data_IF_543380577565
#
_entry.id   IF_543380577565
#
_cell.length_a   1.000
_cell.length_b   1.000
_cell.length_c   1.000
_cell.angle_alpha   90.00
_cell.angle_beta   90.00
_cell.angle_gamma   90.00
#
_symmetry.space_group_name_H-M   'P 1'
#
loop_
_entity.id
_entity.type
_entity.pdbx_description
1 polymer ?
#
# COMPACT_ATOMS: atom_id res chain seq x y z
N UNK A 1 21.52 -54.38 43.81
CA UNK A 1 22.71 -53.23 43.76
C UNK A 1 22.59 -52.94 42.52
N UNK A 2 22.35 -51.50 42.16
CA UNK A 2 22.16 -50.61 40.89
C UNK A 2 21.22 -49.71 40.67
N UNK A 3 20.57 -49.08 41.56
CA UNK A 3 19.88 -48.05 41.48
C UNK A 3 20.12 -46.71 39.87
N UNK A 4 19.63 -47.12 38.65
CA UNK A 4 19.82 -46.02 37.47
C UNK A 4 18.90 -44.88 37.76
N UNK A 5 19.45 -43.76 38.05
CA UNK A 5 18.36 -42.54 38.09
C UNK A 5 18.79 -41.74 36.80
N UNK A 6 17.68 -41.43 36.29
CA UNK A 6 17.87 -40.69 34.67
C UNK A 6 17.26 -39.16 34.87
N UNK A 7 18.26 -38.25 34.94
CA UNK A 7 18.15 -36.81 35.16
C UNK A 7 17.79 -35.69 34.22
N UNK A 8 16.89 -35.78 34.65
CA UNK A 8 15.62 -34.80 33.37
C UNK A 8 16.28 -33.69 33.45
N UNK A 9 16.60 -32.46 32.32
CA UNK A 9 17.63 -31.54 32.62
C UNK A 9 16.29 -30.26 32.03
N UNK A 10 15.27 -29.88 33.09
CA UNK A 10 14.45 -28.88 32.84
C UNK A 10 15.02 -27.79 31.99
N UNK A 11 14.81 -27.27 30.95
CA UNK A 11 15.53 -26.04 30.38
C UNK A 11 14.61 -24.87 30.48
N UNK A 12 14.54 -23.86 31.26
CA UNK A 12 13.74 -22.64 31.53
C UNK A 12 14.34 -22.00 30.78
N UNK A 13 12.92 -21.27 29.94
CA UNK A 13 12.89 -20.00 29.01
C UNK A 13 12.07 -18.99 29.77
N UNK A 14 12.96 -18.33 30.93
CA UNK A 14 12.03 -16.88 30.91
C UNK A 14 11.78 -16.25 29.79
N UNK A 15 10.28 -15.65 29.70
CA UNK A 15 10.24 -15.26 28.71
C UNK A 15 10.29 -14.14 29.59
N UNK A 16 10.96 -12.66 29.28
CA UNK A 16 10.92 -11.73 29.71
C UNK A 16 10.20 -10.41 28.92
N UNK A 17 9.04 -10.00 29.33
CA UNK A 17 8.21 -9.31 28.96
C UNK A 17 8.46 -7.78 29.56
N UNK A 18 9.58 -7.22 28.40
CA UNK A 18 9.64 -6.01 29.36
C UNK A 18 8.62 -5.15 28.78
N UNK A 19 7.87 -4.47 29.96
CA UNK A 19 6.62 -3.59 29.64
C UNK A 19 7.42 -2.18 28.77
N UNK A 20 6.38 -1.70 28.39
CA UNK A 20 7.10 -1.19 27.13
C UNK A 20 6.25 0.35 28.21
N UNK A 21 7.69 1.57 27.84
CA UNK A 21 7.38 2.33 28.73
C UNK A 21 5.95 3.31 28.05
N UNK A 22 5.32 3.97 28.34
CA UNK A 22 4.33 4.62 28.03
C UNK A 22 5.08 6.23 27.24
N UNK A 23 5.09 6.46 25.84
CA UNK A 23 5.99 7.05 24.86
C UNK A 23 4.82 8.47 24.83
N UNK A 24 4.31 9.56 25.66
CA UNK A 24 3.88 10.78 25.79
C UNK A 24 4.80 11.73 24.82
N UNK A 25 6.12 11.51 24.06
CA UNK A 25 7.00 12.78 24.11
C UNK A 25 6.23 13.25 22.77
N UNK A 26 6.75 14.12 21.72
CA UNK A 26 6.36 14.79 20.51
C UNK A 26 7.83 13.71 19.69
N UNK A 27 6.88 12.69 19.03
CA UNK A 27 8.10 11.83 18.17
C UNK A 27 8.91 12.36 17.35
N UNK A 28 9.86 12.45 16.82
CA UNK A 28 10.58 13.81 15.93
C UNK A 28 10.77 12.51 14.60
N UNK A 29 9.63 12.82 14.01
CA UNK A 29 9.44 12.62 12.53
C UNK A 29 10.32 12.29 11.61
N UNK A 30 11.11 11.27 11.43
CA UNK A 30 12.34 10.68 10.46
C UNK A 30 12.10 9.93 9.31
N UNK A 31 11.34 11.19 7.88
CA UNK A 31 11.36 10.51 6.73
C UNK A 31 12.09 9.84 5.94
N UNK A 32 12.71 8.52 5.70
CA UNK A 32 13.51 7.90 4.97
C UNK A 32 13.02 6.96 3.93
N UNK A 33 12.56 7.29 3.19
CA UNK A 33 12.16 6.93 1.47
C UNK A 33 12.50 7.62 0.63
N UNK A 34 12.57 6.19 -0.63
CA UNK A 34 13.13 6.60 -1.92
C UNK A 34 12.22 8.17 -2.39
N UNK A 35 11.07 8.34 -2.17
CA UNK A 35 10.58 9.02 -2.54
C UNK A 35 10.55 10.76 -1.69
N UNK A 36 11.19 10.49 -0.35
CA UNK A 36 11.24 11.83 0.49
C UNK A 36 12.96 11.94 0.40
N UNK A 37 13.98 11.34 -0.37
CA UNK A 37 15.10 11.60 -0.34
C UNK A 37 15.29 12.38 -1.71
N UNK A 38 14.22 11.82 -2.67
CA UNK A 38 13.90 13.00 -4.01
C UNK A 38 13.19 14.02 -3.56
N UNK A 39 12.63 14.16 -2.71
CA UNK A 39 11.57 15.82 -2.18
C UNK A 39 12.30 16.43 -1.49
N UNK A 40 13.88 15.85 -0.55
CA UNK A 40 14.42 16.70 0.05
C UNK A 40 15.81 17.50 -0.49
N UNK A 41 15.33 17.77 -1.82
CA UNK A 41 16.20 17.89 -2.83
C UNK A 41 17.72 16.96 -3.24
N UNK A 42 17.71 15.48 -2.60
CA UNK A 42 18.78 15.02 -2.91
C UNK A 42 18.37 14.41 -4.39
N UNK A 43 17.41 14.37 -5.07
CA UNK A 43 16.87 14.22 -6.08
C UNK A 43 17.78 12.81 -6.83
N UNK A 44 16.98 12.46 -8.17
CA UNK A 44 17.06 11.72 -8.53
C UNK A 44 18.45 10.35 -8.29
N UNK A 45 19.97 11.63 -8.26
CA UNK A 45 20.90 11.38 -7.45
C UNK A 45 21.32 10.56 -6.24
N UNK A 46 20.36 10.57 -5.36
CA UNK A 46 20.30 10.16 -4.22
C UNK A 46 19.70 8.80 -3.89
N UNK A 47 18.68 8.10 -5.04
CA UNK A 47 18.28 6.97 -5.41
C UNK A 47 19.09 6.33 -5.94
N UNK A 48 19.94 7.03 -6.85
CA UNK A 48 20.98 6.49 -7.46
C UNK A 48 21.92 5.78 -6.74
N UNK A 49 22.31 7.13 -5.53
CA UNK A 49 23.78 6.83 -5.29
C UNK A 49 23.32 5.78 -4.29
N UNK A 50 21.99 5.63 -3.65
CA UNK A 50 21.61 4.57 -2.62
C UNK A 50 21.64 3.41 -3.01
N UNK A 51 21.47 3.06 -4.23
CA UNK A 51 22.04 1.94 -5.45
C UNK A 51 20.17 1.28 -5.28
N UNK A 52 19.13 1.96 -5.30
CA UNK A 52 17.78 1.81 -5.41
C UNK A 52 17.32 1.81 -7.34
N UNK A 53 17.90 2.55 -7.97
CA UNK A 53 17.73 2.34 -9.21
C UNK A 53 19.01 2.28 -9.70
N UNK A 54 19.02 1.05 -10.20
CA UNK A 54 20.76 0.40 -10.70
C UNK A 54 21.09 0.55 -11.79
N UNK A 55 23.03 1.26 -11.89
CA UNK A 55 23.04 1.51 -13.70
C UNK A 55 23.33 0.22 -14.15
N UNK A 56 21.90 -0.75 -14.62
CA UNK A 56 22.28 -1.52 -15.09
C UNK A 56 23.49 -1.38 -16.34
N UNK A 57 24.25 -1.82 -16.27
CA UNK A 57 25.14 -1.99 -17.99
C UNK A 57 24.12 -2.65 -18.80
N UNK A 58 23.46 -2.26 -19.86
CA UNK A 58 22.38 -2.38 -20.66
C UNK A 58 22.55 -4.24 -21.06
N UNK A 59 22.15 -4.96 -20.50
CA UNK A 59 21.81 -6.34 -21.36
C UNK A 59 20.36 -6.20 -21.82
N UNK A 60 20.85 -6.30 -23.06
CA UNK A 60 19.91 -6.50 -23.98
C UNK A 60 18.34 -7.18 -23.56
N UNK A 61 17.47 -6.41 -23.46
CA UNK A 61 16.26 -6.96 -23.07
C UNK A 61 15.88 -7.26 -24.36
N UNK A 62 15.33 -8.78 -24.50
CA UNK A 62 15.15 -9.26 -26.07
C UNK A 62 13.98 -8.64 -26.09
N UNK A 63 13.81 -8.43 -27.61
CA UNK A 63 12.82 -7.58 -28.12
C UNK A 63 10.99 -8.40 -27.74
N UNK A 64 10.92 -7.68 -27.15
CA UNK A 64 9.50 -8.47 -26.46
C UNK A 64 8.57 -7.98 -27.61
N UNK A 65 7.88 -8.88 -28.63
CA UNK A 65 7.24 -9.20 -29.84
C UNK A 65 6.59 -7.78 -30.12
N UNK A 66 6.96 -7.02 -31.46
CA UNK A 66 6.57 -5.88 -31.57
C UNK A 66 5.15 -5.89 -31.80
N UNK A 67 4.37 -4.76 -30.48
CA UNK A 67 2.78 -4.49 -30.47
C UNK A 67 3.06 -3.00 -30.92
N UNK A 68 1.91 -2.06 -30.22
CA UNK A 68 1.69 -0.75 -30.92
C UNK A 68 2.39 0.04 -29.57
N UNK A 69 3.48 -0.15 -29.41
CA UNK A 69 4.94 0.31 -28.47
C UNK A 69 5.27 1.88 -28.93
N UNK A 70 5.01 3.08 -28.05
CA UNK A 70 5.68 4.11 -28.37
C UNK A 70 7.19 4.07 -29.16
N UNK A 71 7.19 5.27 -29.95
CA UNK A 71 8.51 4.80 -30.64
C UNK A 71 9.09 5.45 -29.28
N UNK A 72 10.69 5.07 -29.34
CA UNK A 72 11.82 5.70 -27.94
C UNK A 72 11.74 7.28 -28.34
N UNK A 73 11.31 7.90 -27.56
CA UNK A 73 11.67 9.17 -27.46
C UNK A 73 13.45 9.78 -26.34
N UNK A 74 13.77 10.56 -27.00
CA UNK A 74 15.28 10.93 -26.35
C UNK A 74 14.30 12.33 -25.66
N UNK A 75 13.92 12.74 -24.30
CA UNK A 75 13.46 14.04 -23.98
C UNK A 75 15.00 14.45 -23.23
N UNK A 76 14.74 15.64 -23.14
CA UNK A 76 15.22 16.35 -22.10
C UNK A 76 15.06 16.22 -20.90
N UNK A 77 15.79 16.02 -19.54
CA UNK A 77 15.85 15.34 -18.33
C UNK A 77 14.79 16.92 -17.44
N UNK A 78 13.96 17.42 -18.12
CA UNK A 78 13.30 18.47 -17.16
C UNK A 78 11.44 18.06 -16.87
N UNK A 79 11.26 18.92 -15.95
CA UNK A 79 10.16 18.58 -15.44
C UNK A 79 8.69 18.74 -16.59
N UNK A 80 8.51 19.54 -17.89
CA UNK A 80 7.47 19.48 -18.43
C UNK A 80 7.63 18.23 -19.07
N UNK A 81 9.07 17.59 -19.67
CA UNK A 81 9.27 16.43 -20.31
C UNK A 81 8.84 14.95 -19.30
N UNK A 82 8.81 15.27 -17.93
CA UNK A 82 8.70 14.25 -17.31
C UNK A 82 7.41 14.19 -16.97
N UNK A 83 6.72 15.31 -17.21
CA UNK A 83 4.99 15.29 -17.14
C UNK A 83 4.98 14.71 -18.61
N UNK A 84 5.02 15.31 -19.58
CA UNK A 84 4.74 14.41 -20.58
C UNK A 84 4.85 12.88 -21.12
N UNK A 85 5.97 12.99 -20.42
CA UNK A 85 6.83 10.77 -20.52
C UNK A 85 5.36 10.22 -19.93
N UNK A 86 5.09 10.64 -18.46
CA UNK A 86 4.32 10.31 -17.78
C UNK A 86 2.81 10.42 -18.43
N UNK A 87 2.21 11.37 -19.16
CA UNK A 87 1.10 11.37 -20.00
C UNK A 87 1.09 10.44 -21.14
N UNK A 88 2.19 10.27 -22.13
CA UNK A 88 2.27 9.72 -22.99
C UNK A 88 2.05 7.72 -22.41
N UNK A 89 2.64 7.88 -21.56
CA UNK A 89 2.91 6.43 -20.95
C UNK A 89 1.23 5.88 -20.45
N UNK A 90 0.41 6.96 -19.47
CA UNK A 90 -0.97 6.28 -19.08
C UNK A 90 -1.72 6.47 -20.41
N UNK A 91 -1.75 7.11 -20.92
CA UNK A 91 -2.91 7.42 -22.35
C UNK A 91 -2.46 6.42 -22.98
N UNK A 92 -0.81 5.45 -23.49
CA UNK A 92 -1.00 4.87 -24.20
C UNK A 92 -1.04 3.22 -23.79
N UNK A 93 0.11 3.20 -22.57
CA UNK A 93 0.25 1.98 -21.96
C UNK A 93 -1.37 1.41 -21.16
N UNK A 94 -1.90 2.68 -20.04
CA UNK A 94 -2.83 2.01 -19.86
C UNK A 94 -4.14 1.53 -20.33
N UNK A 95 -3.92 2.33 -21.42
CA UNK A 95 -5.47 2.18 -22.04
C UNK A 95 -5.73 1.24 -23.07
N UNK A 96 -4.38 0.84 -23.40
CA UNK A 96 -4.20 -0.70 -24.23
C UNK A 96 -4.40 -1.82 -23.38
N UNK A 97 -3.37 -1.92 -21.85
CA UNK A 97 -3.18 -3.00 -21.28
C UNK A 97 -4.09 -4.25 -20.88
N UNK A 98 -5.16 -3.19 -20.84
CA UNK A 98 -6.15 -3.88 -19.80
C UNK A 98 -6.40 -4.20 -18.43
N UNK A 99 -5.22 -3.63 -17.88
CA UNK A 99 -4.21 -4.09 -16.78
C UNK A 99 -5.22 -3.10 -15.22
N UNK A 100 -5.91 -3.80 -14.47
CA UNK A 100 -7.21 -2.70 -13.82
C UNK A 100 -5.69 -2.21 -12.44
N UNK A 101 -4.98 -2.82 -12.06
CA UNK A 101 -3.87 -2.00 -11.48
C UNK A 101 -3.22 -1.01 -12.52
N UNK A 102 -2.83 -1.24 -13.57
CA UNK A 102 -2.40 -0.08 -14.29
C UNK A 102 -3.72 1.14 -14.21
N UNK A 103 -4.74 0.76 -14.68
CA UNK A 103 -5.87 1.47 -14.50
C UNK A 103 -6.64 2.45 -13.62
N UNK A 104 -6.21 1.95 -12.35
CA UNK A 104 -6.58 2.66 -10.96
C UNK A 104 -5.30 3.57 -11.07
N UNK A 105 -4.13 3.79 -11.22
CA UNK A 105 -2.97 4.58 -11.35
C UNK A 105 -2.90 5.64 -12.36
N UNK A 106 -4.09 5.22 -13.69
CA UNK A 106 -4.48 6.11 -14.82
C UNK A 106 -5.76 6.78 -14.50
N UNK A 107 -6.28 6.61 -13.84
CA UNK A 107 -7.35 7.21 -13.05
C UNK A 107 -6.56 8.53 -12.01
N UNK A 108 -6.06 8.04 -11.27
CA UNK A 108 -5.23 8.71 -10.27
C UNK A 108 -4.68 9.64 -10.66
N UNK A 109 -3.84 9.01 -11.77
CA UNK A 109 -3.01 10.53 -12.66
C UNK A 109 -3.59 11.34 -13.67
N UNK A 110 -4.47 11.27 -14.64
CA UNK A 110 -5.72 11.82 -15.18
C UNK A 110 -6.99 12.30 -14.96
N UNK A 111 -7.35 11.70 -13.64
CA UNK A 111 -8.44 12.40 -12.92
C UNK A 111 -9.94 10.88 -13.05
N UNK A 112 -10.74 10.87 -12.91
CA UNK A 112 -12.17 10.14 -12.86
C UNK A 112 -12.41 9.98 -13.95
N UNK A 113 -12.66 11.51 -15.56
CA UNK A 113 -12.70 11.31 -16.44
C UNK A 113 -12.36 9.98 -17.47
N UNK A 114 -11.02 9.75 -17.11
CA UNK A 114 -10.50 8.87 -17.93
C UNK A 114 -10.69 7.84 -18.43
N UNK A 115 -10.74 7.49 -20.06
CA UNK A 115 -11.24 6.87 -20.60
C UNK A 115 -10.36 5.60 -21.07
N UNK A 116 -10.96 4.27 -21.32
CA UNK A 116 -10.02 3.08 -22.32
C UNK A 116 -10.08 3.35 -23.40
N UNK A 117 -9.41 2.58 -24.18
CA UNK A 117 -9.17 2.75 -26.10
C UNK A 117 -10.09 3.04 -26.13
N UNK A 118 -11.44 2.10 -26.04
CA UNK A 118 -13.06 1.90 -26.84
C UNK A 118 -13.54 3.30 -26.28
N UNK A 119 -13.01 4.24 -25.63
CA UNK A 119 -13.80 5.38 -25.56
C UNK A 119 -14.90 5.68 -24.25
N UNK A 120 -14.83 3.91 -23.53
CA UNK A 120 -15.39 4.19 -22.50
C UNK A 120 -14.91 4.28 -21.34
N UNK A 121 -15.76 4.70 -20.16
CA UNK A 121 -15.15 5.57 -18.63
C UNK A 121 -14.26 3.70 -17.71
N UNK A 122 -13.16 4.60 -17.60
CA UNK A 122 -12.66 3.43 -16.83
C UNK A 122 -12.79 3.05 -15.62
N UNK A 123 -13.39 4.28 -14.77
CA UNK A 123 -13.71 4.03 -13.53
C UNK A 123 -15.35 3.48 -13.58
N UNK A 124 -16.19 2.99 -14.49
CA UNK A 124 -17.19 2.38 -15.09
C UNK A 124 -16.49 1.06 -14.90
N UNK A 125 -15.83 0.89 -16.33
CA UNK A 125 -15.59 -0.63 -15.93
C UNK A 125 -14.78 -1.31 -14.80
N UNK A 126 -13.96 -0.23 -14.19
CA UNK A 126 -13.56 -0.88 -13.35
C UNK A 126 -14.12 -1.55 -11.94
N UNK A 127 -15.42 -0.91 -11.68
CA UNK A 127 -16.56 -0.47 -10.57
C UNK A 127 -17.00 -2.24 -11.42
N UNK A 128 -17.49 -2.33 -12.20
CA UNK A 128 -18.25 -3.26 -12.99
C UNK A 128 -18.02 -4.69 -12.70
N UNK A 129 -16.32 -5.04 -13.09
CA UNK A 129 -15.70 -6.17 -13.53
C UNK A 129 -14.93 -6.53 -12.31
N UNK A 130 -14.37 -5.26 -11.40
CA UNK A 130 -13.73 -5.93 -10.24
C UNK A 130 -14.03 -6.01 -9.04
N UNK A 131 -15.24 -5.49 -9.01
CA UNK A 131 -16.14 -5.89 -7.25
C UNK A 131 -16.17 -7.05 -7.06
N UNK A 132 -16.55 -7.70 -5.46
CA UNK A 132 -16.87 -8.50 -5.11
C UNK A 132 -17.57 -8.86 -3.69
N UNK A 133 -18.61 -9.55 -3.57
CA UNK A 133 -19.11 -10.04 -2.11
C UNK A 133 -18.61 -11.00 -1.35
N UNK A 134 -18.26 -10.23 0.27
CA UNK A 134 -17.99 -11.34 0.77
C UNK A 134 -18.91 -11.15 1.90
N UNK A 135 -19.68 -12.23 2.52
CA UNK A 135 -20.48 -12.44 3.41
C UNK A 135 -20.13 -12.14 4.79
N UNK A 136 -20.02 -11.65 5.89
CA UNK A 136 -19.35 -11.95 7.37
C UNK A 136 -20.84 -11.81 8.31
N UNK A 137 -21.04 -12.30 9.23
CA UNK A 137 -22.15 -12.44 10.13
C UNK A 137 -23.77 -12.05 9.30
N UNK A 138 -23.91 -12.85 8.04
CA UNK A 138 -25.18 -13.06 7.52
C UNK A 138 -25.35 -11.31 6.89
N UNK A 139 -24.25 -10.61 7.01
CA UNK A 139 -24.23 -9.37 6.07
C UNK A 139 -22.99 -9.49 5.36
N UNK A 140 -23.73 -8.94 3.73
CA UNK A 140 -22.91 -8.67 2.71
C UNK A 140 -21.99 -7.18 2.37
N UNK A 141 -20.72 -7.33 2.20
CA UNK A 141 -19.66 -6.36 2.09
C UNK A 141 -19.17 -6.40 0.75
N UNK A 142 -19.14 -5.23 0.52
CA UNK A 142 -18.64 -4.88 -1.33
C UNK A 142 -16.70 -5.06 -1.48
N UNK A 143 -16.62 -5.32 -2.04
CA UNK A 143 -14.90 -5.09 -1.59
C UNK A 143 -14.39 -5.35 -3.57
N UNK A 144 -13.22 -4.43 -3.64
CA UNK A 144 -12.45 -4.65 -5.35
C UNK A 144 -11.07 -6.04 -5.03
N UNK A 145 -11.57 -6.95 -5.93
CA UNK A 145 -10.45 -8.20 -6.16
C UNK A 145 -9.23 -8.11 -6.14
N UNK A 146 -8.60 -9.26 -5.23
CA UNK A 146 -7.16 -9.06 -5.13
C UNK A 146 -6.71 -9.17 -6.48
N UNK A 147 -7.07 -10.29 -7.36
CA UNK A 147 -7.14 -10.67 -8.76
C UNK A 147 -6.54 -9.06 -9.55
N UNK A 148 -7.16 -7.93 -9.23
CA UNK A 148 -7.39 -7.04 -10.14
C UNK A 148 -6.26 -6.41 -9.66
N UNK A 149 -5.77 -5.95 -8.10
CA UNK A 149 -5.07 -5.03 -7.71
C UNK A 149 -4.96 -5.87 -6.04
N UNK A 150 -3.41 -5.91 -5.87
CA UNK A 150 -2.40 -6.59 -4.70
C UNK A 150 -3.17 -6.23 -3.45
N UNK A 151 -3.18 -4.85 -3.61
CA UNK A 151 -3.52 -4.10 -2.02
C UNK A 151 -5.00 -4.44 -1.55
N UNK A 152 -5.72 -4.31 -0.93
CA UNK A 152 -6.38 -4.05 -0.27
C UNK A 152 -7.06 -2.60 -0.03
N UNK A 153 -8.59 -1.99 -0.84
CA UNK A 153 -8.77 -0.89 0.01
C UNK A 153 -7.89 0.57 -1.19
N UNK A 154 -6.61 -0.42 -2.23
CA UNK A 154 -6.41 0.36 -3.27
C UNK A 154 -7.40 1.43 -4.17
N UNK A 155 -8.12 0.73 -4.74
CA UNK A 155 -9.43 0.96 -5.27
C UNK A 155 -9.75 2.22 -4.76
N UNK A 156 -10.48 1.86 -3.73
CA UNK A 156 -10.86 2.68 -2.71
C UNK A 156 -10.72 3.65 -2.85
N UNK A 157 -9.23 4.02 -2.09
CA UNK A 157 -8.40 5.45 -1.71
C UNK A 157 -8.14 5.98 -3.21
N UNK A 158 -7.92 5.24 -4.73
CA UNK A 158 -7.51 5.84 -5.66
C UNK A 158 -8.75 6.44 -6.56
N UNK A 159 -10.05 6.27 -5.89
CA UNK A 159 -11.48 6.58 -6.63
C UNK A 159 -11.48 7.98 -6.04
N UNK A 160 -11.82 8.14 -4.90
CA UNK A 160 -11.89 8.97 -3.65
C UNK A 160 -10.54 10.21 -3.95
N UNK A 161 -9.28 9.74 -4.07
CA UNK A 161 -8.14 10.62 -4.56
C UNK A 161 -8.29 11.63 -6.41
N UNK A 162 -9.23 10.82 -7.12
CA UNK A 162 -9.65 10.96 -8.17
C UNK A 162 -10.72 12.04 -8.18
N UNK A 163 -11.29 11.98 -7.20
CA UNK A 163 -12.59 12.74 -6.99
C UNK A 163 -13.67 12.10 -7.57
N UNK A 164 -13.69 10.64 -7.46
CA UNK A 164 -14.94 9.96 -8.19
C UNK A 164 -15.87 10.12 -7.06
N UNK A 165 -17.10 10.27 -7.36
CA UNK A 165 -18.46 10.34 -6.37
C UNK A 165 -19.09 9.33 -5.43
N UNK A 166 -19.09 9.60 -4.84
CA UNK A 166 -19.21 8.89 -3.86
C UNK A 166 -20.94 7.96 -3.78
N UNK A 167 -21.39 8.30 -5.40
CA UNK A 167 -22.84 7.45 -5.83
C UNK A 167 -21.97 6.80 -6.75
N UNK A 168 -21.04 7.02 -7.07
CA UNK A 168 -20.60 6.01 -8.48
C UNK A 168 -21.24 4.29 -8.41
N UNK A 169 -21.81 4.08 -9.33
CA UNK A 169 -22.25 2.49 -9.26
C UNK A 169 -21.04 1.41 -9.62
N UNK A 170 -21.11 0.95 -8.26
CA UNK A 170 -20.18 -0.82 -8.26
C UNK A 170 -21.17 -1.64 -8.35
N UNK A 171 -21.24 -2.45 -9.01
CA UNK A 171 -21.48 -3.91 -9.17
C UNK A 171 -21.04 -5.12 -9.19
N UNK A 172 -21.67 -6.03 -8.21
CA UNK A 172 -21.09 -7.02 -7.34
C UNK A 172 -21.81 -8.49 -7.44
N UNK A 173 -21.49 -9.69 -7.82
CA UNK A 173 -22.28 -10.62 -7.64
C UNK A 173 -24.02 -10.38 -7.92
N UNK A 174 -23.90 -9.84 -9.23
CA UNK A 174 -25.61 -9.16 -10.25
C UNK A 174 -26.59 -8.21 -8.75
N UNK A 175 -25.87 -7.63 -7.77
CA UNK A 175 -25.98 -6.59 -7.03
C UNK A 175 -25.68 -5.31 -7.29
N UNK A 176 -26.30 -4.32 -7.13
CA UNK A 176 -26.14 -2.41 -7.30
C UNK A 176 -25.42 -1.73 -6.39
N UNK A 177 -24.44 -1.80 -5.47
CA UNK A 177 -24.09 -1.02 -5.08
C UNK A 177 -23.35 0.57 -5.26
N UNK A 178 -22.77 1.20 -4.38
CA UNK A 178 -22.23 2.52 -4.62
C UNK A 178 -20.81 2.50 -3.98
N UNK A 179 -20.47 3.69 -4.37
CA UNK A 179 -18.72 3.65 -3.86
C UNK A 179 -18.48 3.74 -2.05
N UNK A 180 -20.11 4.68 -2.11
CA UNK A 180 -20.04 4.73 -0.40
C UNK A 180 -20.29 3.14 0.25
N UNK A 181 -21.12 2.24 -0.37
CA UNK A 181 -21.30 1.05 0.14
C UNK A 181 -19.56 0.25 0.04
N UNK A 182 -18.66 0.64 -0.87
CA UNK A 182 -17.44 -0.10 -0.68
C UNK A 182 -17.15 0.93 0.39
N UNK A 183 -16.96 1.99 0.38
CA UNK A 183 -16.49 2.42 1.69
C UNK A 183 -16.66 2.56 3.20
N UNK A 184 -17.76 1.76 3.21
CA UNK A 184 -18.63 1.32 4.49
C UNK A 184 -18.42 -0.14 4.91
N UNK A 185 -17.95 -0.96 3.64
CA UNK A 185 -17.54 -2.37 3.57
C UNK A 185 -16.04 -2.41 4.19
N UNK A 186 -15.52 -1.11 3.02
CA UNK A 186 -13.84 -1.22 3.62
C UNK A 186 -13.72 -1.53 4.78
N UNK A 187 -14.65 -0.13 5.66
CA UNK A 187 -14.63 0.08 7.16
C UNK A 187 -14.85 -1.35 8.06
N UNK A 188 -15.64 -1.97 7.65
CA UNK A 188 -16.29 -3.16 8.46
C UNK A 188 -15.85 -4.14 7.75
N UNK A 189 -14.91 -4.31 6.73
CA UNK A 189 -14.09 -5.63 6.49
C UNK A 189 -12.89 -5.39 6.96
N UNK A 190 -12.09 -4.27 7.42
CA UNK A 190 -10.58 -3.87 8.05
C UNK A 190 -10.44 -4.34 9.30
N UNK A 191 -9.79 -5.02 9.31
CA UNK A 191 -9.29 -5.69 10.49
C UNK A 191 -7.68 -5.71 10.67
N UNK A 192 -7.36 -5.15 12.32
CA UNK A 192 -6.05 -4.57 12.20
C UNK A 192 -5.60 -4.66 14.16
N UNK A 193 -4.63 -5.34 14.46
CA UNK A 193 -4.39 -5.71 16.16
C UNK A 193 -3.18 -4.81 16.38
N UNK A 194 -3.35 -3.38 16.56
CA UNK A 194 -2.50 -2.23 17.04
C UNK A 194 -1.38 -2.84 18.02
N UNK A 195 -1.51 -4.16 18.68
CA UNK A 195 -0.68 -4.94 19.40
C UNK A 195 -0.06 -5.38 18.45
N UNK A 196 -0.81 -5.78 17.80
CA UNK A 196 0.25 -7.13 16.76
C UNK A 196 -0.06 -6.53 15.25
N UNK A 197 0.67 -5.78 14.79
CA UNK A 197 0.20 -5.22 13.86
C UNK A 197 0.59 -5.67 12.20
N UNK A 198 1.37 -7.18 12.38
CA UNK A 198 1.95 -8.22 11.84
C UNK A 198 0.94 -9.31 12.06
N UNK A 199 0.11 -9.91 12.87
CA UNK A 199 -0.60 -10.70 13.19
C UNK A 199 -2.09 -10.03 12.15
N UNK A 200 -1.46 -10.62 10.44
CA UNK A 200 -2.09 -10.91 9.48
C UNK A 200 -2.19 -12.36 8.87
N UNK A 201 -3.66 -12.88 9.30
CA UNK A 201 -4.04 -14.60 8.80
C UNK A 201 -4.37 -13.96 7.50
N UNK A 202 -3.40 -14.05 6.40
CA UNK A 202 -3.98 -14.20 5.12
C UNK A 202 -5.52 -15.08 4.59
N UNK A 203 -5.84 -16.29 5.42
CA UNK A 203 -7.21 -16.61 5.36
C UNK A 203 -8.04 -16.20 6.14
N UNK A 204 -7.63 -15.33 7.33
CA UNK A 204 -8.87 -14.89 8.39
C UNK A 204 -9.51 -13.45 7.92
N UNK A 205 -8.14 -13.02 7.04
CA UNK A 205 -8.03 -11.64 7.52
C UNK A 205 -8.51 -10.35 6.06
N UNK A 206 -8.06 -11.28 5.48
CA UNK A 206 -8.55 -10.67 3.65
C UNK A 206 -9.32 -10.54 3.33
N UNK A 207 -9.99 -9.38 2.11
CA UNK A 207 -11.25 -9.71 1.95
C UNK A 207 -11.76 -10.56 0.74
N UNK A 208 -10.74 -10.33 -0.03
CA UNK A 208 -10.81 -11.77 -0.96
C UNK A 208 -10.10 -12.74 -0.72
N UNK A 209 -10.75 -13.99 -0.21
CA UNK A 209 -10.42 -15.47 0.47
C UNK A 209 -10.07 -16.72 -0.73
N UNK A 210 -10.94 -15.87 -1.85
CA UNK A 210 -11.09 -16.72 -3.00
C UNK A 210 -9.33 -16.96 -3.67
N UNK A 211 -8.77 -15.76 -3.49
CA UNK A 211 -7.11 -15.39 -4.00
C UNK A 211 -6.43 -16.09 -2.88
N UNK A 212 -5.47 -17.29 -3.51
CA UNK A 212 -4.36 -17.66 -3.17
C UNK A 212 -3.20 -17.64 -3.91
N UNK A 213 -2.21 -16.87 -3.32
CA UNK A 213 -1.34 -16.30 -3.50
C UNK A 213 -0.33 -17.73 -3.59
N UNK A 214 0.34 -17.88 -4.41
CA UNK A 214 1.76 -18.64 -5.13
C UNK A 214 2.71 -17.28 -4.57
N UNK A 215 2.89 -17.96 -3.09
CA UNK A 215 4.44 -17.15 -2.69
C UNK A 215 5.07 -17.72 -2.86
N UNK A 216 6.52 -17.27 -3.50
CA UNK A 216 7.34 -17.88 -4.17
C UNK A 216 8.82 -17.59 -2.54
N UNK A 217 9.41 -18.21 -2.62
CA UNK A 217 10.89 -17.63 -1.84
C UNK A 217 12.05 -16.92 -2.55
N UNK A 218 13.20 -16.39 -2.14
CA UNK A 218 13.78 -15.55 -3.50
C UNK A 218 14.74 -16.94 -4.58
N UNK A 219 14.29 -17.98 -4.35
CA UNK A 219 14.59 -19.58 -5.15
C UNK A 219 14.16 -19.68 -5.92
N UNK A 220 12.58 -18.66 -6.00
CA UNK A 220 11.42 -19.70 -6.96
C UNK A 220 10.93 -20.35 -6.23
N UNK A 221 10.60 -21.17 -5.11
CA UNK A 221 9.63 -22.46 -4.54
C UNK A 221 8.72 -21.74 -3.65
N UNK A 222 7.47 -22.25 -3.37
CA UNK A 222 6.34 -22.15 -2.93
C UNK A 222 7.08 -22.22 -1.35
N UNK A 223 6.27 -20.25 -0.34
CA UNK A 223 6.72 -20.93 0.66
C UNK A 223 5.66 -21.36 1.85
N UNK A 224 5.37 -21.24 2.96
CA UNK A 224 4.71 -21.49 3.65
C UNK A 224 4.44 -20.36 5.20
N UNK A 225 5.60 -19.25 4.56
CA UNK A 225 5.31 -18.14 5.40
C UNK A 225 4.39 -17.45 5.02
N UNK A 226 3.29 -17.43 5.84
CA UNK A 226 1.48 -17.37 5.25
C UNK A 226 1.73 -16.19 6.68
N UNK A 227 2.68 -14.85 6.81
CA UNK A 227 2.34 -13.80 7.27
C UNK A 227 1.96 -13.28 6.41
N UNK A 228 0.97 -12.85 6.12
CA UNK A 228 0.12 -11.98 5.00
C UNK A 228 0.66 -10.04 5.59
N UNK A 229 1.21 -9.94 5.38
CA UNK A 229 2.26 -8.46 5.56
C UNK A 229 0.93 -7.33 5.98
N UNK A 230 0.41 -7.26 6.22
CA UNK A 230 -0.71 -6.22 6.71
C UNK A 230 -0.28 -4.83 6.76
N UNK A 231 0.81 -4.27 7.37
CA UNK A 231 2.06 -3.58 8.09
C UNK A 231 2.76 -2.97 6.57
N UNK A 232 2.83 -3.75 5.97
CA UNK A 232 4.18 -4.17 4.71
C UNK A 232 3.43 -3.57 3.56
N UNK A 233 2.24 -4.07 3.07
CA UNK A 233 1.52 -4.19 2.11
C UNK A 233 0.37 -4.02 1.42
N UNK A 234 -0.72 -3.63 2.75
CA UNK A 234 -1.97 -3.47 2.69
C UNK A 234 -2.65 -2.09 3.66
N UNK A 235 -1.49 -2.00 4.70
CA UNK A 235 -1.86 -1.12 5.93
C UNK A 235 -1.85 0.21 5.08
N UNK A 236 -0.85 1.09 4.35
CA UNK A 236 -0.85 1.84 4.32
C UNK A 236 -2.62 2.45 3.23
N UNK A 237 -2.76 1.62 2.09
CA UNK A 237 -3.97 2.06 1.17
C UNK A 237 -4.96 2.29 2.10
N UNK A 238 -5.35 1.78 3.24
CA UNK A 238 -6.35 1.45 4.22
C UNK A 238 -6.30 2.87 5.06
N UNK A 239 -5.42 3.40 5.50
CA UNK A 239 -4.72 4.21 6.24
C UNK A 239 -5.19 6.00 5.44
N UNK A 240 -4.79 5.61 4.23
CA UNK A 240 -4.99 6.74 3.45
C UNK A 240 -6.91 6.84 3.14
N UNK A 241 -6.99 5.91 2.91
CA UNK A 241 -8.80 5.55 2.36
C UNK A 241 -9.43 6.59 3.66
N UNK A 242 -8.82 5.66 4.84
CA UNK A 242 -10.03 6.36 6.24
C UNK A 242 -9.75 7.58 6.25
N UNK A 243 -8.01 7.54 6.08
CA UNK A 243 -8.07 8.96 6.89
C UNK A 243 -8.63 10.24 5.82
N UNK A 244 -9.34 10.06 5.01
CA UNK A 244 -9.56 10.79 3.70
C UNK A 244 -11.68 10.53 4.85
N UNK A 245 -12.27 9.47 4.26
CA UNK A 245 -13.30 9.02 4.38
C UNK A 245 -13.53 9.05 6.11
N UNK A 246 -12.87 9.57 7.14
CA UNK A 246 -13.29 9.60 8.68
C UNK A 246 -12.78 11.07 9.01
N UNK A 247 -13.75 11.70 10.06
CA UNK A 247 -13.35 12.85 10.28
C UNK A 247 -12.24 12.47 11.57
N UNK A 248 -11.42 13.30 12.19
CA UNK A 248 -10.87 12.38 13.44
C UNK A 248 -11.98 12.28 14.79
N UNK A 249 -13.09 12.69 14.60
CA UNK A 249 -13.73 12.61 15.95
C UNK A 249 -14.26 10.73 15.81
N UNK A 250 -14.24 10.82 14.69
CA UNK A 250 -15.19 9.91 14.03
C UNK A 250 -13.99 8.28 13.88
N UNK A 251 -12.87 8.39 14.22
CA UNK A 251 -12.01 7.52 13.87
C UNK A 251 -11.47 6.32 14.39
N UNK A 252 -12.57 6.13 15.48
CA UNK A 252 -12.83 4.55 16.29
C UNK A 252 -13.91 4.25 15.87
N UNK A 253 -14.23 2.95 15.18
CA UNK A 253 -15.69 2.14 15.13
C UNK A 253 -15.34 0.31 15.37
N UNK A 254 -16.11 -0.30 15.30
CA UNK A 254 -16.51 -1.79 15.82
C UNK A 254 -16.38 -2.40 14.26
N UNK A 255 -15.88 -3.17 13.29
CA UNK A 255 -15.75 -3.87 12.65
C UNK A 255 -17.06 -5.38 12.89
N UNK A 256 -16.90 -5.78 11.20
CA UNK A 256 -17.54 -6.50 11.24
C UNK A 256 -17.90 -7.69 11.96
N UNK A 257 -16.52 -8.40 12.53
CA UNK A 257 -16.20 -9.23 13.20
C UNK A 257 -16.41 -9.14 15.13
N UNK A 258 -16.52 -7.77 15.02
CA UNK A 258 -16.94 -6.97 16.36
C UNK A 258 -15.70 -6.80 17.14
N UNK A 259 -14.66 -6.61 15.96
CA UNK A 259 -13.33 -5.86 16.98
C UNK A 259 -13.75 -4.22 16.78
N UNK A 260 -12.92 -4.01 17.99
CA UNK A 260 -13.20 -1.96 18.09
C UNK A 260 -11.59 -2.07 16.73
N UNK A 261 -11.16 -1.12 16.43
CA UNK A 261 -10.61 -0.23 15.34
C UNK A 261 -10.51 0.82 15.89
N UNK A 262 -9.01 1.49 16.63
CA UNK A 262 -8.94 2.87 16.66
C UNK A 262 -8.32 2.95 15.64
N UNK A 263 -7.96 4.27 14.81
CA UNK A 263 -7.25 4.67 13.37
C UNK A 263 -6.26 5.10 14.67
N UNK A 264 -6.03 6.48 15.15
CA UNK A 264 -5.18 6.86 15.86
C UNK A 264 -3.97 5.97 16.63
N UNK A 265 -4.84 4.81 17.06
CA UNK A 265 -3.78 3.67 18.02
C UNK A 265 -3.11 2.97 16.72
N UNK A 266 -3.85 2.26 15.50
CA UNK A 266 -2.79 1.84 14.12
C UNK A 266 -2.10 2.40 13.50
N UNK A 267 -2.14 3.92 13.64
CA UNK A 267 -1.55 4.80 12.97
C UNK A 267 0.24 5.33 14.05
N UNK A 268 -0.30 5.29 15.48
CA UNK A 268 0.92 5.53 15.81
C UNK A 268 2.00 4.30 16.36
N UNK A 269 1.24 2.85 15.95
CA UNK A 269 2.08 1.61 15.95
C UNK A 269 2.54 1.31 15.02
N UNK A 270 1.92 1.43 13.48
CA UNK A 270 2.65 1.21 12.41
C UNK A 270 3.73 2.42 12.16
N UNK A 271 3.39 3.40 12.47
CA UNK A 271 4.76 4.87 12.26
C UNK A 271 5.65 4.13 13.05
N UNK A 272 6.01 3.78 14.54
CA UNK A 272 6.45 3.65 15.23
C UNK A 272 7.68 2.30 14.50
N UNK A 273 6.99 1.08 13.97
CA UNK A 273 7.54 0.23 13.24
C UNK A 273 7.97 0.88 11.63
N UNK A 274 7.68 1.58 11.46
CA UNK A 274 8.60 2.17 10.16
C UNK A 274 9.18 2.85 10.33
N UNK A 275 9.15 3.90 11.23
CA UNK A 275 10.14 4.70 12.03
C UNK A 275 11.61 3.59 12.57
N UNK A 276 11.26 2.44 13.18
CA UNK A 276 12.36 1.43 13.34
C UNK A 276 13.20 1.03 12.08
N UNK A 277 12.25 1.04 10.89
CA UNK A 277 13.20 0.19 9.87
C UNK A 277 13.73 1.23 9.33
N UNK A 278 13.51 2.65 9.53
CA UNK A 278 14.30 3.71 8.79
C UNK A 278 15.93 4.23 9.13
N UNK A 279 15.23 4.10 10.94
CA UNK A 279 16.47 4.00 12.18
C UNK A 279 17.90 2.99 11.74
N UNK A 280 17.55 2.03 10.78
CA UNK A 280 18.46 0.48 10.45
C UNK A 280 19.60 1.39 9.25
N UNK A 281 19.47 2.57 8.83
CA UNK A 281 19.83 3.17 7.53
C UNK A 281 20.18 5.04 7.92
N UNK A 282 19.53 5.57 9.19
CA UNK A 282 19.83 6.81 9.01
C UNK A 282 21.21 7.33 9.47
N UNK A 283 22.43 6.54 9.68
CA UNK A 283 23.66 7.15 10.39
C UNK A 283 24.04 7.33 9.10
N UNK A 284 24.30 6.62 8.14
CA UNK A 284 24.91 6.24 7.31
C UNK A 284 24.08 7.00 5.96
N UNK A 285 23.06 7.22 5.52
CA UNK A 285 22.84 8.37 4.80
C UNK A 285 22.76 9.32 5.26
N UNK A 286 22.20 9.95 7.07
CA UNK A 286 22.94 11.16 7.13
C UNK A 286 24.16 11.56 6.54
N UNK A 287 25.29 10.72 6.63
CA UNK A 287 26.66 11.09 6.64
C UNK A 287 26.74 11.11 4.49
N UNK A 288 25.64 10.83 3.66
CA UNK A 288 25.69 10.80 1.97
C UNK A 288 26.14 9.28 1.76
N UNK A 289 26.44 8.48 2.83
CA UNK A 289 26.95 7.03 2.41
C UNK A 289 25.53 5.93 1.41
N UNK A 290 26.17 4.75 1.04
CA UNK A 290 25.12 3.68 0.42
C UNK A 290 24.37 3.65 1.23
N UNK A 291 23.00 2.95 1.23
CA UNK A 291 21.99 2.97 2.59
C UNK A 291 22.42 1.38 2.91
N UNK A 292 22.78 0.72 4.26
CA UNK A 292 23.12 -0.27 4.46
C UNK A 292 21.91 -1.68 4.52
N UNK A 293 22.93 -2.32 3.86
CA UNK A 293 22.46 -3.89 3.55
C UNK A 293 20.71 -4.21 4.41
N UNK A 294 20.96 -3.74 5.67
CA UNK A 294 19.88 -4.29 6.64
C UNK A 294 19.04 -3.61 6.62
N UNK A 295 18.99 -2.56 6.29
CA UNK A 295 18.15 -1.32 6.03
C UNK A 295 17.71 -1.66 5.07
N UNK A 296 18.00 -1.99 3.52
CA UNK A 296 17.80 -2.37 2.38
C UNK A 296 16.69 -3.62 2.10
N UNK A 297 17.35 -4.50 2.75
CA UNK A 297 16.21 -5.40 3.40
C UNK A 297 15.22 -5.52 3.48
N UNK A 298 15.13 -4.88 4.84
CA UNK A 298 13.78 -4.37 5.67
C UNK A 298 13.02 -3.80 4.44
N UNK A 299 13.30 -2.46 4.51
CA UNK A 299 12.56 -1.40 3.45
C UNK A 299 12.11 -2.06 2.12
N UNK A 300 12.16 -2.98 1.58
CA UNK A 300 12.04 -3.78 0.81
C UNK A 300 10.57 -4.85 0.90
N UNK A 301 10.74 -5.06 2.03
CA UNK A 301 9.15 -5.66 2.20
C UNK A 301 7.89 -4.60 2.39
N UNK A 302 8.25 -3.23 2.39
CA UNK A 302 7.31 -2.48 2.45
C UNK A 302 7.06 -2.12 0.58
N UNK A 303 5.62 -2.26 0.21
CA UNK A 303 5.00 -1.75 -0.82
C UNK A 303 6.04 -0.29 -1.14
N UNK A 304 6.58 -0.78 -2.09
CA UNK A 304 6.75 0.90 -3.01
C UNK A 304 8.20 1.02 -2.37
N UNK A 305 8.87 0.06 -1.71
CA UNK A 305 10.01 0.50 -0.54
C UNK A 305 9.64 1.93 0.47
N UNK A 306 8.44 1.39 0.99
CA UNK A 306 7.75 2.62 1.88
C UNK A 306 7.31 3.20 1.26
N UNK A 307 7.47 4.14 -0.06
CA UNK A 307 6.81 5.30 -0.14
C UNK A 307 5.25 5.35 0.44
N UNK A 308 4.18 4.38 0.22
CA UNK A 308 3.65 4.26 0.38
C UNK A 308 2.41 4.38 2.02
N UNK A 309 3.70 3.87 2.84
CA UNK A 309 3.83 4.06 4.34
C UNK A 309 3.60 5.74 4.59
N UNK A 310 4.61 6.09 4.16
CA UNK A 310 5.00 7.61 4.10
C UNK A 310 3.77 8.21 3.62
N UNK A 311 3.36 8.22 2.60
CA UNK A 311 1.97 8.72 1.76
C UNK A 311 0.87 8.80 3.29
N UNK A 312 0.58 7.36 3.76
CA UNK A 312 -0.31 7.26 4.58
C UNK A 312 -0.31 8.22 5.90
N UNK A 313 1.13 8.45 6.42
CA UNK A 313 1.05 8.92 7.33
C UNK A 313 0.87 10.28 7.39
N UNK A 314 1.01 11.11 6.20
CA UNK A 314 1.15 12.69 5.64
C UNK A 314 -0.53 12.65 5.82
N UNK A 315 -1.80 11.92 4.76
CA UNK A 315 -2.62 11.61 4.35
C UNK A 315 -3.05 11.79 6.20
N UNK A 316 -3.16 10.68 6.71
CA UNK A 316 -3.25 11.03 8.54
C UNK A 316 -3.66 12.48 9.00
N UNK A 317 -2.02 13.09 9.07
CA UNK A 317 -1.71 14.53 9.45
C UNK A 317 -2.98 15.60 8.80
N UNK A 318 -2.49 15.62 7.61
CA UNK A 318 -3.48 16.13 6.77
C UNK A 318 -5.77 16.06 7.51
N UNK A 319 -5.68 14.75 7.78
CA UNK A 319 -7.24 14.93 8.50
C UNK A 319 -7.21 15.40 10.10
N UNK A 320 -6.15 15.26 10.29
CA UNK A 320 -5.99 16.39 12.20
C UNK A 320 -6.01 17.57 11.82
N UNK A 321 -5.13 18.17 10.85
CA UNK A 321 -4.79 19.44 10.73
C UNK A 321 -5.97 20.00 9.97
N UNK A 322 -7.06 19.56 9.43
CA UNK A 322 -7.85 20.25 8.60
C UNK A 322 -7.13 20.69 7.50
N UNK A 323 -6.07 20.36 6.74
CA UNK A 323 -5.01 21.00 5.89
C UNK A 323 -5.89 20.29 4.69
N UNK A 324 -7.07 20.40 4.17
CA UNK A 324 -7.70 19.65 2.95
C UNK A 324 -6.54 20.45 2.04
N UNK A 325 -5.66 19.64 1.30
CA UNK A 325 -5.03 20.06 0.01
C UNK A 325 -6.06 19.83 -0.63
N UNK A 326 -6.43 21.15 -1.04
CA UNK A 326 -7.83 21.45 -2.20
C UNK A 326 -6.30 20.98 -3.14
N UNK A 327 -6.63 19.83 -4.02
CA UNK A 327 -6.02 20.06 -5.28
C UNK A 327 -7.25 20.85 -5.97
N UNK A 328 -7.27 21.99 -6.41
CA UNK A 328 -7.29 22.56 -7.70
C UNK A 328 -6.65 20.93 -8.58
N UNK A 329 -7.35 20.58 -8.98
CA UNK A 329 -7.27 19.53 -10.63
C UNK A 329 -8.11 20.98 -11.01
N UNK A 330 -7.45 21.91 -11.80
CA UNK A 330 -7.85 22.57 -13.00
C UNK A 330 -8.48 21.83 -13.87
N UNK A 331 -9.89 21.64 -13.98
CA UNK A 331 -10.36 21.15 -15.37
C UNK A 331 -9.16 21.09 -16.54
N UNK A 332 -8.60 19.91 -16.43
CA UNK A 332 -7.91 19.24 -17.62
C UNK A 332 -7.99 18.32 -18.29
#
# INVERSE_FOLDING_TARGET
MGKKSAAKKQQNRKSGSAGQPEDTGRRKFIFIGAGTVAAAGLGLAGAYNAGWIGSGSGGEIAAVKQGNNLAPLSLQPDYQNALRAADEMLEHYARDLNNPSALIHAVRGSGKNFKLANGSSAVDYLCSEFAAEKEVNGKKYVYFKRSAEVHENSFLKTFIEAGVRMDQPVIAGGNKYTLTDAAESGKALFRCDPKDIFKFDENQYRYDTTYQPQKMNAAGQPTTDLRGELAHEHLPWGLIAFSILLPPAGSTWTNAYGETIGLPAVIDRSLAEYEGTCALGQQEMARGEIAPKVFRDEIKKYSCFGLHSVYSYLSCLNMVTGTTTSKNVSNR
#
